data_IF_653261109523
#
_entry.id   IF_653261109523
#
_cell.length_a   1.000
_cell.length_b   1.000
_cell.length_c   1.000
_cell.angle_alpha   90.00
_cell.angle_beta   90.00
_cell.angle_gamma   90.00
#
_symmetry.space_group_name_H-M   'P 1'
#
loop_
_entity.id
_entity.type
_entity.pdbx_description
1 polymer ?
#
# COMPACT_ATOMS: atom_id res chain seq x y z
N UNK A 1 -22.55 22.27 25.69
CA UNK A 1 -22.13 21.76 24.15
C UNK A 1 -21.14 20.22 24.43
N UNK A 2 -21.76 19.38 24.55
CA UNK A 2 -20.88 17.83 24.52
C UNK A 2 -19.96 17.39 24.15
N UNK A 3 -18.77 17.48 24.30
CA UNK A 3 -17.14 16.84 22.87
C UNK A 3 -17.80 15.46 22.96
N UNK A 4 -18.15 14.49 22.01
CA UNK A 4 -18.45 13.28 21.56
C UNK A 4 -16.78 13.29 21.50
N UNK A 5 -16.28 12.65 22.12
CA UNK A 5 -14.95 11.86 22.30
C UNK A 5 -14.87 10.95 21.52
N UNK A 6 -14.59 10.67 20.12
CA UNK A 6 -14.21 9.83 19.84
C UNK A 6 -14.08 8.30 20.02
N UNK A 7 -14.34 7.36 20.04
CA UNK A 7 -13.79 6.20 20.95
C UNK A 7 -12.61 5.80 20.55
N UNK A 8 -11.18 5.34 21.65
CA UNK A 8 -9.86 5.59 21.07
C UNK A 8 -10.04 4.98 20.37
N UNK A 9 -9.24 4.88 18.77
CA UNK A 9 -9.55 3.57 18.13
C UNK A 9 -7.90 2.93 18.86
N UNK A 10 -8.31 1.38 19.09
CA UNK A 10 -7.42 0.55 19.16
C UNK A 10 -6.33 0.18 18.19
N UNK A 11 -5.37 0.44 18.95
CA UNK A 11 -4.09 0.17 18.01
C UNK A 11 -4.21 -1.13 16.91
N UNK A 12 -4.34 -1.10 15.57
CA UNK A 12 -4.35 -2.32 15.08
C UNK A 12 -3.00 -3.18 15.22
N UNK A 13 -3.04 -4.47 15.87
CA UNK A 13 -1.92 -4.86 15.72
C UNK A 13 -1.02 -5.23 14.48
N UNK A 14 0.62 -5.00 15.08
CA UNK A 14 1.68 -5.07 13.80
C UNK A 14 1.66 -5.86 12.76
N UNK A 15 1.61 -7.24 13.32
CA UNK A 15 0.99 -8.47 12.72
C UNK A 15 -0.46 -8.42 11.36
N UNK A 16 -1.46 -7.91 12.08
CA UNK A 16 -2.79 -7.84 11.00
C UNK A 16 -2.16 -6.50 10.29
N UNK A 17 -1.04 -5.39 10.56
CA UNK A 17 -0.48 -4.26 9.49
C UNK A 17 0.23 -5.00 8.71
N UNK A 18 1.16 -5.95 9.21
CA UNK A 18 1.88 -6.11 8.12
C UNK A 18 1.35 -7.15 6.91
N UNK A 19 0.57 -8.13 7.68
CA UNK A 19 -0.35 -9.14 6.52
C UNK A 19 -0.98 -8.41 5.68
N UNK A 20 -1.85 -7.31 5.94
CA UNK A 20 -2.19 -6.60 5.01
C UNK A 20 -1.90 -5.63 3.87
N UNK A 21 -0.76 -5.27 4.25
CA UNK A 21 0.50 -4.55 3.42
C UNK A 21 0.92 -5.23 2.67
N UNK A 22 1.84 -6.55 2.99
CA UNK A 22 2.00 -7.82 2.03
C UNK A 22 0.69 -7.67 1.39
N UNK A 23 -0.13 -8.03 1.01
CA UNK A 23 -1.39 -8.20 -0.12
C UNK A 23 -1.67 -6.90 -0.38
N UNK A 24 -2.07 -5.51 0.39
CA UNK A 24 -1.86 -5.04 -0.85
C UNK A 24 -0.80 -4.52 -1.77
N UNK A 25 0.91 -4.79 -1.43
CA UNK A 25 2.06 -4.70 -2.13
C UNK A 25 1.52 -6.11 -3.73
N UNK A 26 1.12 -7.29 -3.02
CA UNK A 26 0.96 -8.18 -4.15
C UNK A 26 0.16 -7.70 -4.94
N UNK A 27 -1.01 -7.33 -4.31
CA UNK A 27 -1.90 -6.65 -5.23
C UNK A 27 -1.50 -5.82 -6.60
N UNK A 28 -0.86 -4.79 -5.66
CA UNK A 28 -0.85 -3.55 -6.89
C UNK A 28 0.25 -3.62 -7.82
N UNK A 29 1.23 -5.26 -7.56
CA UNK A 29 2.66 -5.53 -8.26
C UNK A 29 1.65 -6.03 -9.27
N UNK A 30 0.66 -7.42 -9.45
CA UNK A 30 -0.19 -7.47 -10.00
C UNK A 30 -0.70 -6.50 -11.20
N UNK A 31 -1.53 -6.20 -10.36
CA UNK A 31 -2.40 -4.80 -11.57
C UNK A 31 -1.11 -4.10 -12.39
N UNK A 32 0.16 -3.63 -11.88
CA UNK A 32 1.14 -2.94 -12.81
C UNK A 32 1.37 -3.63 -13.84
N UNK A 33 1.30 -5.30 -13.49
CA UNK A 33 2.38 -6.28 -14.45
C UNK A 33 0.93 -6.32 -15.57
N UNK A 34 -0.26 -5.93 -15.43
CA UNK A 34 -1.54 -5.89 -16.68
C UNK A 34 -1.74 -4.60 -16.81
N UNK A 35 -0.86 -3.62 -16.74
CA UNK A 35 -0.84 -2.16 -17.41
C UNK A 35 -0.27 -2.04 -18.39
N UNK A 36 1.01 -2.97 -18.34
CA UNK A 36 2.10 -3.12 -19.71
C UNK A 36 1.33 -2.92 -20.89
N UNK A 37 0.59 -3.73 -21.12
CA UNK A 37 -0.28 -4.15 -22.61
C UNK A 37 -0.90 -2.86 -22.84
N UNK A 38 -1.76 -2.41 -21.50
CA UNK A 38 -2.62 -0.99 -21.66
C UNK A 38 -1.67 0.28 -21.69
N UNK A 39 -0.87 0.65 -21.35
CA UNK A 39 0.45 1.69 -21.73
C UNK A 39 0.56 1.62 -23.19
N UNK A 40 0.71 -0.08 -24.17
CA UNK A 40 1.02 0.09 -25.21
C UNK A 40 -0.20 0.66 -26.10
N UNK A 41 -1.15 0.15 -26.31
CA UNK A 41 -2.05 -0.25 -26.47
C UNK A 41 -3.25 1.42 -27.00
N UNK A 42 -3.19 1.98 -25.31
CA UNK A 42 -4.40 3.26 -25.73
C UNK A 42 -3.44 4.54 -25.06
N UNK A 43 -4.44 5.51 -26.29
CA UNK A 43 -3.64 6.57 -26.28
C UNK A 43 -4.68 7.72 -26.00
N UNK A 44 -4.18 9.06 -26.29
CA UNK A 44 -4.97 10.38 -25.78
C UNK A 44 -5.53 10.40 -24.04
N UNK A 45 -6.85 10.02 -23.99
CA UNK A 45 -7.74 10.01 -22.66
C UNK A 45 -7.42 8.74 -22.46
N UNK A 46 -7.32 7.71 -23.06
CA UNK A 46 -8.08 6.59 -22.06
C UNK A 46 -6.33 6.25 -22.04
N UNK A 47 -4.71 6.73 -22.12
CA UNK A 47 -3.83 6.61 -22.43
C UNK A 47 -3.69 7.49 -20.71
N UNK A 48 -4.26 8.82 -20.47
CA UNK A 48 -4.59 9.58 -19.60
C UNK A 48 -4.70 8.81 -18.01
N UNK A 49 -6.00 8.28 -18.07
CA UNK A 49 -6.83 7.24 -17.13
C UNK A 49 -5.58 6.36 -16.85
N UNK A 50 -4.85 5.49 -17.82
CA UNK A 50 -4.46 4.45 -17.23
C UNK A 50 -2.77 5.20 -16.56
N UNK A 51 -2.54 6.29 -17.01
CA UNK A 51 -1.35 7.03 -16.30
C UNK A 51 -1.36 7.55 -15.30
N UNK A 52 -3.24 8.10 -14.59
CA UNK A 52 -3.66 8.15 -13.41
C UNK A 52 -3.72 7.08 -12.43
N UNK A 53 -4.54 5.41 -13.31
CA UNK A 53 -4.35 4.56 -12.74
C UNK A 53 -2.66 4.30 -11.85
N UNK A 54 -2.51 4.02 -12.60
CA UNK A 54 -0.70 3.60 -12.68
C UNK A 54 -0.16 4.86 -11.36
N UNK A 55 -0.53 5.78 -11.56
CA UNK A 55 0.07 7.04 -10.01
C UNK A 55 -0.87 6.28 -8.75
N UNK A 56 -1.69 6.43 -9.05
CA UNK A 56 -2.78 5.53 -7.24
C UNK A 56 -2.06 4.38 -7.06
N UNK A 57 -1.59 3.50 -7.87
CA UNK A 57 -0.55 2.24 -7.46
C UNK A 57 1.03 2.49 -6.86
N UNK A 58 1.51 3.71 -7.47
CA UNK A 58 2.56 4.07 -7.33
C UNK A 58 2.39 4.51 -5.31
N UNK A 59 1.57 5.20 -5.21
CA UNK A 59 0.87 5.75 -3.30
C UNK A 59 0.61 4.40 -3.26
N UNK A 60 0.05 3.41 -3.89
CA UNK A 60 -0.54 1.95 -3.08
C UNK A 60 1.34 1.45 -2.48
N UNK A 61 1.78 1.63 -3.37
CA UNK A 61 3.07 0.62 -3.20
C UNK A 61 3.92 1.44 -2.04
N UNK A 62 4.36 2.58 -2.03
CA UNK A 62 5.43 3.47 -1.33
C UNK A 62 4.75 3.37 -0.06
N UNK A 63 3.84 3.47 0.10
CA UNK A 63 2.94 3.39 1.59
C UNK A 63 3.03 2.12 2.24
N UNK A 64 2.97 1.30 1.52
CA UNK A 64 3.03 -0.17 2.07
C UNK A 64 4.53 -1.00 1.84
N UNK A 65 5.77 -0.21 1.10
CA UNK A 65 6.79 -0.45 1.83
C UNK A 65 6.91 0.17 2.68
N UNK A 66 6.29 1.22 3.16
CA UNK A 66 7.53 2.25 4.60
C UNK A 66 6.86 0.64 5.80
N UNK A 67 5.73 0.52 5.82
CA UNK A 67 5.15 -0.35 6.67
C UNK A 67 6.30 -1.89 6.57
N UNK A 68 6.40 -2.01 5.46
CA UNK A 68 6.89 -3.61 5.86
C UNK A 68 8.60 -2.90 5.92
N UNK A 69 9.16 -2.14 5.81
CA UNK A 69 10.45 -1.52 5.82
C UNK A 69 10.50 -1.63 7.62
N UNK A 70 9.39 -0.54 7.95
CA UNK A 70 9.25 -0.75 9.64
C UNK A 70 9.06 -2.23 10.54
N UNK A 71 8.67 -3.18 10.04
CA UNK A 71 8.52 -4.00 10.42
C UNK A 71 9.74 -5.14 10.33
N UNK A 72 10.49 -5.13 8.88
CA UNK A 72 11.95 -5.48 9.20
C UNK A 72 12.83 -4.78 9.92
N UNK A 73 12.84 -3.38 10.32
CA UNK A 73 13.70 -3.08 11.28
C UNK A 73 13.34 -3.39 12.93
N UNK A 74 12.20 -3.53 12.86
CA UNK A 74 11.68 -3.57 14.44
C UNK A 74 12.57 -5.61 14.53
N UNK A 75 12.03 -6.32 13.54
CA UNK A 75 12.67 -7.90 13.76
C UNK A 75 14.20 -7.70 13.86
N UNK A 76 15.15 -6.37 13.03
CA UNK A 76 16.27 -6.78 12.96
C UNK A 76 17.10 -6.01 14.40
N UNK A 77 16.12 -5.26 15.54
CA UNK A 77 16.54 -4.75 16.02
C UNK A 77 16.46 -5.81 17.55
N UNK A 78 15.12 -6.59 17.05
CA UNK A 78 14.62 -6.98 18.28
C UNK A 78 15.89 -8.10 18.89
N UNK A 79 16.35 -8.31 20.53
CA UNK A 79 17.41 -9.04 20.87
C UNK A 79 16.83 -10.17 20.71
N UNK A 80 17.86 -10.90 20.33
CA UNK A 80 17.52 -12.27 19.77
C UNK A 80 17.58 -13.54 21.46
N UNK A 81 16.96 -13.71 21.94
CA UNK A 81 16.76 -14.53 23.09
C UNK A 81 17.41 -15.51 23.00
#
# INVERSE_FOLDING_TARGET
>A
MQRFRSPAQEPVPTEIRETQAREKLVQALRECGELADAVEHFSGSELFEVLNYLNSLRLIMAENEIILLGVVRGEENSPKV
#
